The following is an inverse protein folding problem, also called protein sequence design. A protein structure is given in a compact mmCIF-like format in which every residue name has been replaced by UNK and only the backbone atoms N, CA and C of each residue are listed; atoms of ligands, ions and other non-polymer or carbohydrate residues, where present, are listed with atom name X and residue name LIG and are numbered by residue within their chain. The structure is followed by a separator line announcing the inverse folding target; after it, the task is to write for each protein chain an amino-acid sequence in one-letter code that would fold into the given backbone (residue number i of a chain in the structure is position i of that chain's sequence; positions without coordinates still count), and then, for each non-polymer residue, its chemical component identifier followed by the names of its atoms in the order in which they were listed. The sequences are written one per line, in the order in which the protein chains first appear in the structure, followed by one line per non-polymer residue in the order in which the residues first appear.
data_IF_614574219921
#
_entry.id   IF_614574219921
#
_cell.length_a   1.000
_cell.length_b   1.000
_cell.length_c   1.000
_cell.angle_alpha   90.00
_cell.angle_beta   90.00
_cell.angle_gamma   90.00
#
_symmetry.space_group_name_H-M   'P 1'
#
loop_
_entity.id
_entity.type
_entity.pdbx_description
1 polymer ?
#
# COMPACT_ATOMS: atom_id res chain seq x y z
N UNK A 1 26.28 15.01 36.50
CA UNK A 1 25.86 13.25 36.38
C UNK A 1 24.64 13.24 35.39
N UNK A 2 23.66 14.03 35.03
CA UNK A 2 22.92 13.39 34.43
C UNK A 2 23.25 13.68 32.48
N UNK A 3 23.92 14.67 31.95
CA UNK A 3 23.64 14.83 30.62
C UNK A 3 24.52 13.24 29.85
N UNK A 4 25.52 12.83 30.88
CA UNK A 4 25.98 11.75 30.68
C UNK A 4 25.17 10.43 29.83
N UNK A 5 24.40 10.44 31.11
CA UNK A 5 23.30 8.90 30.97
C UNK A 5 22.10 9.46 29.95
N UNK A 6 21.89 10.86 30.12
CA UNK A 6 20.62 10.78 29.05
C UNK A 6 21.24 10.45 27.27
N UNK A 7 22.56 11.57 27.01
CA UNK A 7 23.28 10.99 25.76
C UNK A 7 23.45 9.61 25.60
N UNK A 8 23.77 8.46 26.67
CA UNK A 8 23.52 7.32 26.68
C UNK A 8 22.31 6.99 26.50
N UNK A 9 21.52 6.82 27.37
CA UNK A 9 19.84 6.40 26.71
C UNK A 9 19.55 6.95 25.26
N UNK A 10 19.59 8.09 24.65
CA UNK A 10 19.54 8.27 23.15
C UNK A 10 19.92 7.76 22.34
N UNK A 11 21.42 7.88 22.54
CA UNK A 11 22.28 6.73 21.90
C UNK A 11 21.95 5.17 21.64
N UNK A 12 21.60 4.30 22.83
CA UNK A 12 21.08 3.38 23.38
C UNK A 12 19.83 2.92 22.17
N UNK A 13 18.71 3.80 22.60
CA UNK A 13 17.55 3.70 21.62
C UNK A 13 17.33 4.18 20.53
N UNK A 14 18.55 5.28 19.58
CA UNK A 14 18.77 5.41 18.14
C UNK A 14 19.37 4.39 17.85
N UNK A 15 20.33 3.01 18.50
CA UNK A 15 20.33 1.80 17.86
C UNK A 15 19.46 0.96 17.69
N UNK A 16 18.29 0.98 18.12
CA UNK A 16 17.27 -0.29 18.28
C UNK A 16 16.78 -0.09 16.57
N UNK A 17 17.54 -1.11 15.99
CA UNK A 17 16.82 -0.83 14.38
C UNK A 17 15.61 -2.19 14.56
N UNK A 18 15.00 -1.85 13.46
CA UNK A 18 13.87 -3.32 13.08
C UNK A 18 14.50 -4.40 12.56
N UNK A 19 14.38 -5.11 13.50
CA UNK A 19 14.49 -6.48 12.79
C UNK A 19 13.25 -7.28 11.94
N UNK A 20 13.65 -7.97 10.85
CA UNK A 20 12.98 -9.01 10.13
C UNK A 20 11.64 -9.57 10.70
N UNK A 21 10.61 -9.60 10.15
CA UNK A 21 9.93 -10.56 11.13
C UNK A 21 10.46 -12.54 10.65
N UNK A 22 11.12 -12.79 10.03
CA UNK A 22 11.64 -13.82 9.84
C UNK A 22 12.65 -14.31 10.97
N UNK A 23 13.33 -13.23 10.78
CA UNK A 23 14.49 -13.30 12.33
C UNK A 23 13.84 -13.69 13.35
N UNK A 24 13.32 -12.63 13.77
CA UNK A 24 12.92 -11.91 14.95
C UNK A 24 11.56 -13.56 15.12
N UNK A 25 11.14 -13.88 14.47
CA UNK A 25 10.22 -15.24 15.05
C UNK A 25 10.81 -16.33 15.03
N UNK A 26 12.22 -16.51 15.36
CA UNK A 26 13.45 -17.41 15.52
C UNK A 26 14.06 -17.21 16.93
N UNK A 27 13.80 -16.10 17.52
CA UNK A 27 14.25 -15.58 18.75
C UNK A 27 13.42 -15.78 19.93
N UNK A 28 13.94 -16.27 21.44
CA UNK A 28 13.25 -16.35 22.41
C UNK A 28 13.10 -14.49 22.69
N UNK A 29 11.62 -15.01 23.50
CA UNK A 29 11.18 -13.51 23.87
C UNK A 29 12.23 -13.25 24.76
N UNK A 30 12.96 -14.05 25.25
CA UNK A 30 14.14 -12.59 26.52
C UNK A 30 15.11 -11.99 25.53
N UNK A 31 15.61 -12.39 24.54
CA UNK A 31 16.42 -11.88 23.85
C UNK A 31 15.98 -10.85 22.73
N UNK A 32 15.04 -10.95 22.43
CA UNK A 32 14.12 -9.98 21.86
C UNK A 32 13.94 -8.84 22.97
N UNK A 33 13.66 -9.19 24.27
CA UNK A 33 13.36 -7.93 24.69
C UNK A 33 14.61 -7.25 25.11
N UNK A 34 15.73 -7.87 24.91
CA UNK A 34 17.39 -7.27 25.15
C UNK A 34 17.26 -6.41 23.98
N UNK A 35 17.10 -7.35 23.13
CA UNK A 35 17.59 -6.40 21.52
C UNK A 35 16.93 -5.16 21.75
N UNK A 36 15.50 -5.46 21.78
CA UNK A 36 14.76 -4.23 21.80
C UNK A 36 14.64 -2.99 22.85
N UNK A 37 15.55 -3.40 23.91
CA UNK A 37 15.66 -2.36 25.42
C UNK A 37 14.76 -2.39 25.45
N UNK A 38 13.60 -3.28 25.87
CA UNK A 38 11.94 -3.30 26.50
C UNK A 38 12.46 -4.20 27.68
N UNK A 39 11.32 -4.09 28.71
CA UNK A 39 11.19 -4.33 29.80
C UNK A 39 9.91 -5.45 29.83
N UNK A 40 9.73 -6.69 30.06
CA UNK A 40 8.73 -7.75 29.55
C UNK A 40 7.75 -7.55 30.80
N UNK A 41 7.80 -6.74 31.57
CA UNK A 41 7.12 -6.89 33.15
C UNK A 41 5.93 -5.34 32.58
N UNK A 42 6.96 -4.40 32.35
CA UNK A 42 6.79 -2.87 32.44
C UNK A 42 6.34 -2.32 31.22
N UNK A 43 7.03 -2.98 30.19
CA UNK A 43 7.44 -2.52 28.34
C UNK A 43 7.93 -1.19 28.32
N UNK A 44 7.50 -0.17 27.76
CA UNK A 44 8.51 1.16 27.33
C UNK A 44 8.26 1.80 27.94
N UNK A 45 9.05 2.72 28.30
CA UNK A 45 8.96 4.10 28.80
C UNK A 45 8.26 5.13 28.11
N UNK A 46 7.68 6.07 28.92
CA UNK A 46 7.66 6.95 27.41
C UNK A 46 8.52 7.85 26.60
N UNK A 47 9.46 8.04 27.19
CA UNK A 47 10.84 8.21 26.77
C UNK A 47 10.88 7.94 25.70
N UNK A 48 11.36 6.69 25.52
CA UNK A 48 11.17 5.69 24.62
C UNK A 48 10.80 5.20 23.72
N UNK A 49 8.89 5.72 23.99
CA UNK A 49 8.02 5.40 22.77
C UNK A 49 8.05 6.54 22.20
N UNK A 50 8.46 7.71 22.63
CA UNK A 50 8.82 9.22 21.86
C UNK A 50 9.79 9.52 21.10
N UNK A 51 10.79 8.56 21.62
CA UNK A 51 12.37 8.25 20.60
C UNK A 51 11.98 7.91 19.35
N UNK A 52 11.47 6.34 19.56
CA UNK A 52 10.80 5.68 18.57
C UNK A 52 9.75 6.04 17.67
N UNK A 53 8.69 6.77 17.99
CA UNK A 53 8.27 7.74 17.05
C UNK A 53 9.00 8.69 16.15
N UNK A 54 9.62 8.99 16.63
CA UNK A 54 10.83 9.99 16.01
C UNK A 54 11.61 9.58 15.11
N UNK A 55 12.04 8.18 15.05
CA UNK A 55 13.08 7.66 14.51
C UNK A 55 12.33 6.57 13.43
N UNK A 56 11.35 6.32 13.64
CA UNK A 56 10.55 4.87 12.97
C UNK A 56 8.84 5.16 12.21
N UNK A 57 8.72 6.80 12.93
CA UNK A 57 7.00 7.07 12.25
C UNK A 57 5.99 6.27 13.24
N UNK A 58 5.09 6.43 12.73
CA UNK A 58 3.55 6.06 13.31
C UNK A 58 3.67 4.67 12.90
N UNK A 59 3.12 3.70 13.60
CA UNK A 59 2.87 1.92 13.08
C UNK A 59 1.42 2.41 12.63
N UNK A 60 1.40 3.39 10.96
CA UNK A 60 -0.17 2.88 10.52
C UNK A 60 0.24 3.32 9.05
N UNK A 61 -0.99 2.29 8.66
CA UNK A 61 -0.17 2.59 7.26
C UNK A 61 -0.50 3.43 6.33
N UNK A 62 0.65 3.88 5.60
CA UNK A 62 0.50 4.94 4.73
C UNK A 62 -0.37 4.55 3.62
N UNK A 63 -1.39 4.93 4.18
CA UNK A 63 -2.59 5.13 2.06
C UNK A 63 -2.11 5.53 1.82
N UNK A 64 -1.33 4.89 0.54
CA UNK A 64 -0.14 5.18 -0.31
C UNK A 64 -1.23 6.19 -1.48
N UNK A 65 -1.26 7.54 -1.75
CA UNK A 65 -2.25 8.20 -2.68
C UNK A 65 -3.27 7.15 -3.21
N UNK A 66 -4.34 7.42 -2.79
CA UNK A 66 -5.62 6.61 -3.20
C UNK A 66 -5.50 6.95 -4.92
N UNK A 67 -4.97 6.06 -5.65
CA UNK A 67 -4.75 6.31 -7.09
C UNK A 67 -6.39 6.84 -7.94
N UNK A 68 -6.45 8.03 -8.23
CA UNK A 68 -7.66 8.65 -8.69
C UNK A 68 -8.14 8.25 -9.34
N UNK A 69 -9.63 8.11 -9.01
CA UNK A 69 -10.69 7.18 -9.72
C UNK A 69 -11.08 7.26 -11.06
N UNK A 70 -10.51 8.04 -12.10
CA UNK A 70 -10.17 8.65 -13.38
C UNK A 70 -9.15 7.36 -13.99
N UNK A 71 -8.26 7.49 -13.32
CA UNK A 71 -7.07 6.60 -14.04
C UNK A 71 -7.47 5.08 -13.91
N UNK A 72 -7.82 4.45 -12.68
CA UNK A 72 -8.59 2.98 -12.39
C UNK A 72 -9.33 3.22 -13.15
N UNK A 73 -9.90 3.95 -14.24
CA UNK A 73 -11.06 4.30 -15.42
C UNK A 73 -10.13 3.68 -16.43
N UNK A 74 -8.75 4.75 -16.76
CA UNK A 74 -8.12 4.60 -17.83
C UNK A 74 -7.67 3.66 -17.84
N UNK A 75 -7.04 2.65 -16.81
CA UNK A 75 -6.20 1.20 -17.00
C UNK A 75 -7.20 0.41 -17.60
N UNK A 76 -8.65 0.49 -17.12
CA UNK A 76 -8.91 -0.47 -17.90
C UNK A 76 -9.29 -0.92 -19.33
N UNK A 77 -8.65 0.43 -20.01
CA UNK A 77 -8.57 0.56 -21.31
C UNK A 77 -7.78 -0.29 -22.14
N UNK A 78 -6.56 -0.39 -21.30
CA UNK A 78 -5.53 -1.28 -21.52
C UNK A 78 -5.78 -3.08 -21.55
N UNK A 79 -7.15 -3.32 -21.08
CA UNK A 79 -7.42 -4.77 -20.47
C UNK A 79 -8.10 -5.46 -22.13
N UNK A 80 -7.50 -6.15 -22.74
CA UNK A 80 -7.20 -6.66 -23.52
C UNK A 80 -7.96 -7.21 -24.96
N UNK A 81 -9.43 -7.43 -23.32
CA UNK A 81 -10.95 -7.88 -23.97
C UNK A 81 -11.80 -6.39 -24.31
N UNK A 82 -11.85 -5.08 -23.72
CA UNK A 82 -12.02 -3.93 -23.73
C UNK A 82 -10.97 -3.41 -25.56
N UNK A 83 -9.89 -3.42 -25.67
CA UNK A 83 -9.28 -3.15 -26.75
C UNK A 83 -9.95 -3.72 -28.09
N UNK A 84 -9.91 -5.31 -27.82
CA UNK A 84 -10.59 -6.19 -29.25
C UNK A 84 -11.84 -5.38 -29.78
N UNK A 85 -13.03 -5.09 -28.26
CA UNK A 85 -14.51 -4.79 -28.82
C UNK A 85 -14.09 -3.55 -29.36
N UNK A 86 -13.22 -2.50 -28.87
CA UNK A 86 -13.09 -1.35 -29.78
C UNK A 86 -12.53 -1.66 -31.12
N UNK A 87 -11.42 -2.76 -30.99
CA UNK A 87 -11.14 -2.66 -32.26
C UNK A 87 -12.25 -3.23 -33.46
N UNK A 88 -13.15 -3.78 -32.59
CA UNK A 88 -14.79 -4.43 -33.76
C UNK A 88 -15.26 -3.03 -33.69
N UNK A 89 -15.59 -2.40 -33.10
CA UNK A 89 -16.33 -1.19 -33.35
C UNK A 89 -15.68 -0.70 -34.50
N UNK A 90 -14.15 -0.18 -34.80
CA UNK A 90 -13.63 0.44 -35.55
C UNK A 90 -13.85 -0.02 -36.63
N UNK A 91 -13.72 -1.71 -36.76
CA UNK A 91 -13.90 -2.22 -38.06
C UNK A 91 -15.45 -2.34 -38.68
N UNK A 92 -16.22 -2.14 -37.52
CA UNK A 92 -17.87 -1.88 -38.13
C UNK A 92 -18.17 -0.41 -38.86
N UNK A 93 -17.47 0.47 -38.29
CA UNK A 93 -17.22 2.12 -38.74
C UNK A 93 -16.92 2.03 -40.22
N UNK A 94 -15.69 1.23 -40.58
CA UNK A 94 -14.98 1.07 -41.47
C UNK A 94 -15.94 0.78 -42.60
N UNK A 95 -16.29 -0.45 -42.13
CA UNK A 95 -17.47 -0.90 -43.37
C UNK A 95 -19.11 -0.48 -43.65
N UNK A 96 -18.99 0.95 -42.62
CA UNK A 96 -20.08 2.16 -42.88
C UNK A 96 -21.05 1.59 -42.24
N UNK A 97 -21.05 -0.13 -41.69
CA UNK A 97 -22.25 -0.64 -40.49
C UNK A 97 -22.26 0.03 -39.10
N UNK A 98 -23.02 1.82 -39.42
CA UNK A 98 -23.27 2.27 -38.05
C UNK A 98 -24.04 1.75 -37.16
N UNK A 99 -24.98 1.00 -37.43
CA UNK A 99 -25.90 0.24 -36.84
C UNK A 99 -25.36 -0.73 -35.89
N UNK A 100 -24.02 -1.52 -36.03
CA UNK A 100 -23.47 -2.17 -35.73
C UNK A 100 -22.59 -2.22 -34.99
N UNK A 101 -21.89 -1.27 -35.19
CA UNK A 101 -20.92 -0.22 -35.02
C UNK A 101 -21.74 0.34 -33.29
N UNK A 102 -23.00 1.06 -33.22
CA UNK A 102 -23.52 1.70 -32.35
C UNK A 102 -23.69 0.19 -31.12
N UNK A 103 -24.16 -0.70 -31.67
CA UNK A 103 -24.68 -1.51 -30.62
C UNK A 103 -23.09 -2.35 -29.83
N UNK A 104 -22.66 -2.80 -30.95
CA UNK A 104 -21.00 -2.88 -30.07
C UNK A 104 -20.41 -1.65 -28.77
N UNK A 105 -20.35 -0.51 -29.11
CA UNK A 105 -19.83 0.34 -28.44
C UNK A 105 -20.60 0.59 -27.04
N UNK A 106 -22.31 0.18 -27.28
CA UNK A 106 -22.92 0.35 -26.47
C UNK A 106 -22.47 -0.93 -25.36
N UNK A 107 -22.57 -1.85 -25.63
CA UNK A 107 -22.11 -3.51 -24.99
C UNK A 107 -21.13 -2.94 -24.34
N UNK A 108 -19.83 -1.77 -24.85
CA UNK A 108 -18.92 -2.02 -24.38
C UNK A 108 -18.96 -1.19 -22.93
N UNK A 109 -19.46 -0.08 -23.25
CA UNK A 109 -19.44 1.13 -22.32
C UNK A 109 -20.36 0.39 -21.10
N UNK A 110 -21.65 -0.69 -21.67
CA UNK A 110 -21.94 -1.36 -19.90
C UNK A 110 -21.04 -2.02 -19.39
N UNK A 111 -20.39 -3.05 -20.44
CA UNK A 111 -19.33 -3.64 -19.44
C UNK A 111 -18.58 -2.96 -18.70
N UNK A 112 -17.86 -1.72 -19.10
CA UNK A 112 -16.76 -0.78 -18.57
C UNK A 112 -17.34 -0.64 -17.40
N UNK A 113 -19.33 -0.14 -17.25
CA UNK A 113 -19.05 1.17 -16.45
C UNK A 113 -19.72 -0.36 -15.17
N UNK A 114 -20.19 -1.58 -15.76
CA UNK A 114 -20.53 -2.81 -14.46
C UNK A 114 -19.03 -2.88 -14.24
N UNK A 115 -17.99 -3.37 -14.69
CA UNK A 115 -17.03 -4.17 -14.07
C UNK A 115 -15.95 -2.84 -13.43
N UNK A 116 -16.26 -1.68 -13.72
CA UNK A 116 -16.05 -0.35 -12.68
C UNK A 116 -16.70 -0.33 -11.66
N UNK A 117 -17.79 -0.22 -11.53
CA UNK A 117 -18.92 -0.36 -10.24
C UNK A 117 -18.21 -1.53 -9.32
N UNK A 118 -18.26 -2.61 -9.81
CA UNK A 118 -18.08 -4.17 -9.26
C UNK A 118 -16.38 -3.58 -8.61
N UNK A 119 -15.66 -3.08 -8.55
CA UNK A 119 -14.08 -3.03 -8.39
C UNK A 119 -14.05 -1.72 -7.64
N UNK A 120 -14.73 -1.11 -7.20
CA UNK A 120 -15.00 -0.50 -6.34
C UNK A 120 -15.09 -1.15 -4.96
#
# INVERSE_FOLDING_TARGET
IDEQSELKAIEKEKKVTALPPREACKCQKEDLAKAFCVDLHTGLSEFSVTQRRLAHGWNEFVADNSEPVWKKYLDQFKNPLILLLLGSALVSVLTKEYEDAVSIATAVLIVVTVAFIQHI
#
